data_IF_477723862961
#
_entry.id   IF_477723862961
#
_cell.length_a   1.000
_cell.length_b   1.000
_cell.length_c   1.000
_cell.angle_alpha   90.00
_cell.angle_beta   90.00
_cell.angle_gamma   90.00
#
_symmetry.space_group_name_H-M   'P 1'
#
loop_
_entity.id
_entity.type
_entity.pdbx_description
1 polymer ?
#
# COMPACT_ATOMS: atom_id res chain seq x y z
N UNK A 1 -1.31 13.83 20.64
CA UNK A 1 0.15 13.80 20.10
C UNK A 1 0.17 12.31 19.10
N UNK A 2 -0.06 12.57 18.09
CA UNK A 2 -0.80 11.48 16.97
C UNK A 2 -0.93 12.04 15.93
N UNK A 3 -1.56 11.41 14.83
CA UNK A 3 -1.40 11.77 13.72
C UNK A 3 -2.52 12.64 13.54
N UNK A 4 -2.20 13.90 12.96
CA UNK A 4 -3.82 15.10 12.39
C UNK A 4 -4.66 14.26 11.87
N UNK A 5 -5.96 14.69 12.02
CA UNK A 5 -7.03 14.77 10.92
C UNK A 5 -8.19 15.83 10.27
N UNK A 6 -8.50 15.53 9.47
CA UNK A 6 -9.61 16.07 9.06
C UNK A 6 -10.70 15.61 9.36
N UNK A 7 -11.45 16.05 10.02
CA UNK A 7 -12.88 15.72 10.33
C UNK A 7 -14.17 16.25 9.75
N UNK A 8 -14.82 15.63 9.30
CA UNK A 8 -17.00 16.18 9.35
C UNK A 8 -17.83 16.27 10.21
N UNK A 9 -18.48 17.39 10.61
CA UNK A 9 -19.05 17.84 11.38
C UNK A 9 -20.52 17.05 10.87
N UNK A 10 -21.42 16.12 11.17
CA UNK A 10 -22.45 15.66 10.74
C UNK A 10 -23.94 16.58 11.47
N UNK A 11 -24.94 16.83 10.91
CA UNK A 11 -26.32 17.13 11.59
C UNK A 11 -27.13 15.84 12.00
N UNK A 12 -26.91 14.73 11.73
CA UNK A 12 -27.27 13.18 12.09
C UNK A 12 -26.52 12.48 12.74
N UNK A 13 -26.75 11.52 13.30
CA UNK A 13 -26.22 10.33 14.13
C UNK A 13 -25.30 9.96 13.10
N UNK A 14 -24.02 9.24 12.53
CA UNK A 14 -23.97 7.97 11.98
C UNK A 14 -23.69 6.53 12.45
N UNK A 15 -23.70 5.72 12.41
CA UNK A 15 -24.22 4.63 12.85
C UNK A 15 -23.72 3.99 13.72
N UNK A 16 -22.57 4.64 14.47
CA UNK A 16 -22.13 4.34 15.68
C UNK A 16 -22.28 5.58 16.78
N UNK A 17 -23.58 6.72 16.08
CA UNK A 17 -24.05 7.12 17.41
C UNK A 17 -23.50 8.54 17.19
N UNK A 18 -22.45 8.86 16.78
CA UNK A 18 -21.79 9.86 16.90
C UNK A 18 -21.45 11.08 15.28
N UNK A 19 -21.60 12.12 15.94
CA UNK A 19 -21.77 13.23 14.55
C UNK A 19 -20.18 13.99 14.21
N UNK A 20 -18.86 12.99 14.32
CA UNK A 20 -18.26 13.25 13.67
C UNK A 20 -17.77 11.76 12.62
N UNK A 21 -17.19 12.17 11.33
CA UNK A 21 -16.48 11.13 10.91
C UNK A 21 -14.94 11.48 10.44
N UNK A 22 -14.21 11.00 10.42
CA UNK A 22 -12.54 11.17 9.94
C UNK A 22 -12.49 11.14 8.26
N UNK A 23 -12.22 12.01 7.82
CA UNK A 23 -12.10 12.37 6.20
C UNK A 23 -10.99 11.97 5.84
N UNK A 24 -9.75 12.38 6.73
CA UNK A 24 -8.83 11.82 6.27
C UNK A 24 -7.67 12.24 7.35
N UNK A 25 -6.38 11.34 7.40
CA UNK A 25 -5.70 11.49 8.66
C UNK A 25 -4.35 11.72 7.82
N UNK A 26 -3.31 12.12 8.44
CA UNK A 26 -2.01 12.80 8.41
C UNK A 26 -0.90 12.33 9.00
N UNK A 27 0.11 11.25 8.75
CA UNK A 27 0.73 10.86 10.08
C UNK A 27 1.85 11.36 10.49
N UNK A 28 1.77 11.93 11.85
CA UNK A 28 2.45 12.57 12.74
C UNK A 28 3.85 11.61 12.96
N UNK A 29 4.65 11.88 13.25
CA UNK A 29 6.20 10.60 14.22
C UNK A 29 6.17 11.32 15.41
N UNK A 30 5.53 12.47 15.58
CA UNK A 30 6.29 13.51 17.05
C UNK A 30 5.07 12.72 17.93
N UNK A 31 5.74 12.70 19.15
CA UNK A 31 7.08 12.98 19.77
C UNK A 31 7.49 11.81 19.17
N UNK A 32 9.09 11.73 19.10
CA UNK A 32 9.79 10.30 18.69
C UNK A 32 10.51 9.70 20.70
N UNK A 33 10.11 8.86 20.81
CA UNK A 33 10.06 8.98 22.21
C UNK A 33 11.70 8.03 22.26
N UNK A 34 11.74 7.55 21.25
CA UNK A 34 13.07 6.19 20.74
C UNK A 34 13.18 5.72 19.44
N UNK A 35 14.37 5.23 18.92
CA UNK A 35 14.39 4.85 17.82
C UNK A 35 15.84 3.79 17.70
N UNK A 36 15.27 2.71 16.20
CA UNK A 36 16.42 1.66 15.97
C UNK A 36 16.61 1.47 14.57
N UNK A 37 17.50 1.74 14.16
CA UNK A 37 18.23 1.34 12.70
C UNK A 37 17.95 -0.19 12.41
N UNK A 38 17.36 -0.56 11.68
CA UNK A 38 17.65 -1.88 11.29
C UNK A 38 17.11 -2.42 9.52
N UNK A 39 18.15 -3.49 9.30
CA UNK A 39 18.10 -3.83 7.80
C UNK A 39 17.03 -5.14 7.69
N UNK A 40 15.97 -5.19 8.17
CA UNK A 40 14.91 -5.93 7.84
C UNK A 40 14.92 -6.98 6.48
N UNK A 41 15.32 -6.20 5.83
CA UNK A 41 15.31 -6.93 4.26
C UNK A 41 16.79 -7.99 3.28
N UNK A 42 17.86 -7.65 4.58
CA UNK A 42 19.09 -7.56 4.32
C UNK A 42 19.33 -7.07 2.99
N UNK A 43 18.79 -5.72 2.26
CA UNK A 43 19.32 -5.21 1.13
C UNK A 43 20.09 -4.12 1.12
N UNK A 44 20.84 -4.14 2.28
CA UNK A 44 21.88 -2.79 2.65
C UNK A 44 21.02 -1.42 2.78
N UNK A 45 19.84 -1.35 2.80
CA UNK A 45 19.20 -0.23 3.46
C UNK A 45 18.52 -0.10 5.01
N UNK A 46 19.10 0.22 5.36
CA UNK A 46 18.80 0.84 7.04
C UNK A 46 17.07 1.86 6.51
N UNK A 47 16.14 0.95 7.72
CA UNK A 47 14.92 0.93 7.72
C UNK A 47 14.82 1.95 9.71
N UNK A 48 14.27 2.47 9.90
CA UNK A 48 14.01 3.47 10.98
C UNK A 48 13.20 2.69 11.68
N UNK A 49 12.94 2.53 13.11
CA UNK A 49 11.33 1.99 13.20
C UNK A 49 11.89 2.67 14.88
N UNK A 50 10.41 3.69 14.66
CA UNK A 50 10.81 4.94 16.17
C UNK A 50 9.21 4.44 16.95
N UNK A 51 9.41 4.46 18.36
CA UNK A 51 8.50 5.34 19.06
C UNK A 51 7.62 6.17 19.12
N UNK A 52 6.69 6.53 18.47
CA UNK A 52 6.11 7.96 17.97
C UNK A 52 4.36 7.94 18.88
N UNK A 53 4.04 9.34 19.23
CA UNK A 53 3.25 9.78 19.67
C UNK A 53 3.08 9.27 21.71
N UNK A 54 2.15 9.58 21.66
CA UNK A 54 1.63 9.34 22.93
C UNK A 54 0.26 9.25 23.71
N UNK A 55 0.07 8.33 24.56
CA UNK A 55 -1.03 7.80 25.22
C UNK A 55 -2.27 7.02 24.49
N UNK A 56 -3.10 7.48 24.10
CA UNK A 56 -4.29 6.73 22.98
C UNK A 56 -3.50 6.71 21.86
N UNK A 57 -2.63 7.59 21.42
CA UNK A 57 -2.05 7.73 20.20
C UNK A 57 -0.59 7.14 19.92
N UNK A 58 -0.13 6.40 21.16
CA UNK A 58 1.19 5.98 20.74
C UNK A 58 1.11 4.79 19.72
N UNK A 59 1.76 4.88 19.09
CA UNK A 59 2.55 4.04 17.56
C UNK A 59 3.59 3.43 17.27
N UNK A 60 3.68 2.44 16.48
CA UNK A 60 5.57 2.31 16.18
C UNK A 60 5.35 2.69 14.77
N UNK A 61 6.39 3.67 14.18
CA UNK A 61 6.49 3.92 12.66
C UNK A 61 7.76 3.35 12.50
N UNK A 62 7.56 2.66 10.99
CA UNK A 62 8.94 2.31 10.16
C UNK A 62 8.87 3.09 9.04
N UNK A 63 10.08 4.07 8.99
CA UNK A 63 10.36 4.87 7.86
C UNK A 63 11.71 4.48 7.27
N UNK A 64 11.07 3.91 5.93
CA UNK A 64 11.90 3.31 4.94
C UNK A 64 12.27 4.14 4.01
N UNK A 65 12.97 4.48 3.26
CA UNK A 65 14.33 4.89 2.21
C UNK A 65 13.32 4.43 0.48
N UNK A 66 12.61 5.32 -0.21
CA UNK A 66 12.20 4.72 -1.47
C UNK A 66 10.58 4.34 -1.32
N UNK A 67 9.96 4.10 -2.76
CA UNK A 67 8.77 4.04 -2.72
C UNK A 67 8.30 2.16 -2.24
N UNK A 68 7.54 2.07 -1.54
CA UNK A 68 7.25 0.45 -1.18
C UNK A 68 6.55 0.00 -2.19
N UNK A 69 6.45 -1.15 -2.84
CA UNK A 69 5.58 -1.67 -3.55
C UNK A 69 4.86 -2.84 -2.69
N UNK A 70 3.42 -2.65 -2.62
CA UNK A 70 2.65 -3.78 -2.54
C UNK A 70 2.44 -4.45 -3.00
N UNK A 71 2.48 -5.69 -3.65
CA UNK A 71 2.44 -6.56 -4.55
C UNK A 71 0.90 -7.28 -3.49
N UNK A 72 -0.04 -7.29 -4.91
CA UNK A 72 -1.62 -7.28 -5.01
C UNK A 72 -1.22 -9.16 -5.54
N UNK A 73 -0.31 -9.45 -6.11
CA UNK A 73 -0.24 -10.67 -7.22
C UNK A 73 1.14 -11.10 -7.38
N UNK A 74 1.23 -12.16 -7.58
CA UNK A 74 2.39 -12.99 -7.82
C UNK A 74 2.32 -14.23 -8.88
N UNK A 75 2.71 -14.33 -10.09
CA UNK A 75 2.91 -15.14 -10.86
C UNK A 75 4.55 -15.85 -11.47
N UNK A 76 4.63 -17.36 -10.90
CA UNK A 76 5.83 -17.54 -11.49
C UNK A 76 6.11 -17.64 -12.68
N UNK A 77 6.37 -16.66 -13.71
CA UNK A 77 6.58 -17.13 -14.74
C UNK A 77 8.22 -16.60 -15.08
N UNK A 78 9.13 -17.37 -15.45
CA UNK A 78 10.60 -17.09 -15.74
C UNK A 78 10.75 -16.70 -17.07
N UNK A 79 11.27 -15.68 -17.18
CA UNK A 79 12.18 -15.43 -18.64
C UNK A 79 11.29 -14.36 -19.90
N UNK A 80 10.50 -14.08 -18.70
CA UNK A 80 9.52 -12.66 -19.24
C UNK A 80 10.49 -11.73 -19.61
N UNK A 81 10.46 -11.05 -20.72
CA UNK A 81 11.03 -9.99 -21.61
C UNK A 81 10.11 -8.62 -21.88
N UNK A 82 9.33 -8.64 -21.37
CA UNK A 82 7.91 -7.91 -21.98
C UNK A 82 6.63 -7.86 -21.49
N UNK A 83 6.09 -7.13 -20.84
CA UNK A 83 4.37 -7.07 -20.29
C UNK A 83 3.91 -5.68 -20.36
N UNK A 84 2.61 -6.30 -21.40
CA UNK A 84 1.78 -5.02 -21.90
C UNK A 84 -0.08 -4.69 -21.10
N UNK A 85 -0.39 -4.19 -20.45
CA UNK A 85 -1.36 -4.31 -20.34
C UNK A 85 -1.99 -3.91 -21.65
N UNK A 86 -3.66 -4.61 -21.86
CA UNK A 86 -4.43 -4.37 -22.77
C UNK A 86 -5.83 -4.34 -22.02
N UNK A 87 -6.82 -3.52 -23.24
CA UNK A 87 -8.69 -3.75 -22.75
C UNK A 87 -9.02 -4.18 -23.76
N UNK A 88 -10.28 -5.27 -23.54
CA UNK A 88 -10.86 -6.01 -24.86
C UNK A 88 -12.42 -6.01 -23.63
N UNK A 89 -13.57 -4.94 -24.45
CA UNK A 89 -15.10 -5.04 -24.32
C UNK A 89 -15.24 -4.98 -22.49
N UNK A 90 -14.25 -4.33 -21.78
CA UNK A 90 -14.07 -4.16 -20.53
C UNK A 90 -13.82 -2.24 -19.99
N UNK A 91 -14.50 -2.03 -18.83
CA UNK A 91 -14.11 -0.49 -18.30
C UNK A 91 -12.71 -0.65 -17.73
N UNK A 92 -11.70 -1.12 -17.42
CA UNK A 92 -10.89 -1.58 -16.89
C UNK A 92 -9.81 -2.72 -17.77
N UNK A 93 -8.36 -2.07 -17.72
CA UNK A 93 -7.39 -3.21 -18.31
C UNK A 93 -7.78 -4.91 -17.67
N UNK A 94 -8.01 -5.72 -18.49
CA UNK A 94 -8.36 -7.02 -18.63
C UNK A 94 -7.68 -8.30 -19.00
N UNK A 95 -6.52 -7.81 -19.57
CA UNK A 95 -5.29 -8.50 -20.39
C UNK A 95 -4.28 -8.46 -20.37
N UNK A 96 -3.44 -8.73 -19.95
CA UNK A 96 -2.07 -9.43 -19.62
C UNK A 96 -1.49 -9.94 -20.82
N UNK A 97 -0.54 -9.30 -21.93
CA UNK A 97 0.23 -9.72 -22.41
C UNK A 97 1.81 -9.72 -22.07
N UNK A 98 2.40 -11.45 -22.25
CA UNK A 98 3.71 -11.55 -21.26
C UNK A 98 4.18 -12.24 -22.93
N UNK A 99 5.54 -11.37 -23.22
CA UNK A 99 6.92 -12.05 -24.01
C UNK A 99 7.76 -12.95 -23.56
N UNK A 100 8.39 -14.02 -24.18
CA UNK A 100 9.52 -14.66 -23.53
C UNK A 100 10.19 -14.96 -24.75
N UNK A 101 11.77 -15.42 -24.39
CA UNK A 101 12.17 -16.00 -25.89
C UNK A 101 11.36 -16.45 -26.65
N UNK A 102 11.41 -16.40 -28.31
CA UNK A 102 10.28 -17.61 -29.52
C UNK A 102 9.29 -17.55 -28.69
N UNK A 103 8.41 -16.73 -27.93
CA UNK A 103 6.56 -17.18 -27.70
C UNK A 103 6.09 -15.95 -27.27
N UNK A 104 4.98 -15.91 -27.00
CA UNK A 104 3.88 -14.85 -26.35
C UNK A 104 2.99 -15.22 -25.65
N UNK A 105 2.76 -15.29 -24.70
CA UNK A 105 1.80 -15.30 -23.70
C UNK A 105 0.54 -14.37 -23.44
N UNK A 106 -0.68 -14.87 -23.38
CA UNK A 106 -1.91 -13.72 -23.23
C UNK A 106 -2.26 -14.32 -21.81
N UNK A 107 -2.45 -13.59 -20.78
CA UNK A 107 -3.88 -13.88 -19.68
C UNK A 107 -4.42 -13.34 -19.29
N UNK A 108 -5.86 -13.49 -19.42
CA UNK A 108 -6.99 -13.06 -18.85
C UNK A 108 -7.26 -12.39 -17.22
N UNK A 109 -7.78 -11.20 -17.02
CA UNK A 109 -7.96 -10.86 -15.17
C UNK A 109 -9.38 -11.24 -15.51
N UNK A 110 -9.91 -12.09 -14.81
CA UNK A 110 -11.27 -12.47 -14.15
C UNK A 110 -11.25 -11.98 -13.04
N UNK A 111 -11.85 -10.85 -13.10
CA UNK A 111 -11.80 -10.12 -11.10
C UNK A 111 -10.42 -10.54 -10.31
N UNK A 112 -10.14 -11.27 -9.41
CA UNK A 112 -8.67 -11.63 -8.69
C UNK A 112 -7.93 -12.81 -9.41
N UNK A 113 -8.68 -13.70 -10.41
CA UNK A 113 -8.26 -14.76 -11.31
C UNK A 113 -7.92 -14.21 -12.40
N UNK A 114 -6.58 -14.88 -12.77
CA UNK A 114 -5.71 -14.98 -13.76
C UNK A 114 -5.43 -16.33 -14.10
N UNK A 115 -6.32 -16.32 -15.54
CA UNK A 115 -6.50 -16.81 -16.59
C UNK A 115 -5.64 -17.26 -18.09
#
# INVERSE_FOLDING_TARGET
MGDSQLVKLNLEPNESGGFVDIIETYTNLGPIVDMIVVDLDRQGQGQLITCSGAFKEGSLRIIRNGIGIQEQATIDLPGIKGVWQLRVNSAYDNILVLSFVGQTKVLMLTGEEVE
#
